data_IF_303096674619
#
_entry.id   IF_303096674619
#
_cell.length_a   1.000
_cell.length_b   1.000
_cell.length_c   1.000
_cell.angle_alpha   90.00
_cell.angle_beta   90.00
_cell.angle_gamma   90.00
#
_symmetry.space_group_name_H-M   'P 1'
#
loop_
_entity.id
_entity.type
_entity.pdbx_description
1 polymer ?
#
# COMPACT_ATOMS: atom_id res chain seq x y z
N UNK A 1 1.04 -13.64 10.36
CA UNK A 1 0.33 -12.80 11.61
C UNK A 1 1.81 -11.67 12.06
N UNK A 2 1.38 -10.15 12.44
CA UNK A 2 2.31 -9.44 12.92
C UNK A 2 1.94 -8.99 14.30
N UNK A 3 2.47 -8.76 14.85
CA UNK A 3 2.48 -9.10 16.58
C UNK A 3 3.14 -7.14 16.73
N UNK A 4 2.21 -6.38 17.15
CA UNK A 4 2.75 -5.32 18.09
C UNK A 4 3.15 -5.23 19.54
N UNK A 5 4.29 -5.53 20.60
CA UNK A 5 4.36 -5.73 21.59
C UNK A 5 5.04 -4.54 22.57
N UNK A 6 4.18 -3.82 22.89
CA UNK A 6 4.87 -2.64 23.51
C UNK A 6 5.45 -1.67 23.09
N UNK A 7 4.76 -1.32 21.87
CA UNK A 7 6.33 -0.67 20.76
C UNK A 7 5.31 0.87 21.22
N UNK A 8 6.58 2.02 20.69
CA UNK A 8 6.76 3.06 20.71
C UNK A 8 7.47 3.63 19.89
N UNK A 9 6.46 4.95 19.01
CA UNK A 9 6.95 5.23 17.37
C UNK A 9 7.37 6.74 17.76
N UNK A 10 7.82 7.25 16.98
CA UNK A 10 8.38 8.66 16.70
C UNK A 10 9.53 8.75 15.85
N UNK A 11 10.27 9.95 16.07
CA UNK A 11 11.92 10.11 15.65
C UNK A 11 12.70 10.94 16.75
N UNK A 12 13.92 10.36 16.80
CA UNK A 12 14.96 10.93 17.44
C UNK A 12 14.94 10.81 19.21
N UNK A 13 14.00 10.07 19.27
CA UNK A 13 14.08 9.29 20.40
C UNK A 13 12.64 10.18 21.14
N UNK A 14 12.08 11.01 20.27
CA UNK A 14 10.84 11.79 20.62
C UNK A 14 9.63 10.59 20.04
N UNK A 15 8.90 10.26 21.31
CA UNK A 15 7.94 9.39 20.79
C UNK A 15 6.58 10.16 20.51
N UNK A 16 6.15 9.39 19.28
CA UNK A 16 4.58 9.96 18.95
C UNK A 16 3.56 9.47 19.71
N UNK A 17 3.95 8.24 19.44
CA UNK A 17 2.71 7.12 20.11
C UNK A 17 3.41 6.37 21.15
N UNK A 18 2.98 5.63 22.19
CA UNK A 18 3.90 4.61 23.19
C UNK A 18 2.39 3.45 23.39
N UNK A 19 3.28 2.92 24.04
CA UNK A 19 2.38 1.39 24.70
C UNK A 19 1.85 0.60 23.34
N UNK A 20 1.60 0.69 22.32
CA UNK A 20 0.86 0.09 21.06
C UNK A 20 0.65 -1.23 21.17
N UNK A 21 0.01 -2.16 21.76
CA UNK A 21 -0.10 -3.53 21.09
C UNK A 21 -1.11 -4.06 20.64
N UNK A 22 -0.80 -4.51 19.40
CA UNK A 22 -2.06 -5.09 18.42
C UNK A 22 -1.45 -6.00 17.66
N UNK A 23 -2.58 -7.36 17.36
CA UNK A 23 -2.12 -8.06 16.73
C UNK A 23 -2.94 -8.12 15.33
N UNK A 24 -2.19 -8.29 13.86
CA UNK A 24 -2.43 -8.24 12.99
C UNK A 24 -2.89 -10.06 12.02
N UNK A 25 -3.92 -10.31 11.81
CA UNK A 25 -4.15 -11.48 11.37
C UNK A 25 -3.64 -11.87 10.15
N UNK A 26 -3.63 -13.08 9.42
CA UNK A 26 -3.75 -13.16 8.04
C UNK A 26 -4.91 -12.78 7.23
N UNK A 27 -5.05 -12.68 5.81
CA UNK A 27 -6.26 -12.30 4.99
C UNK A 27 -7.57 -11.48 5.83
N UNK A 28 -6.93 -10.53 6.26
CA UNK A 28 -7.70 -9.36 7.05
C UNK A 28 -7.04 -8.17 6.11
N UNK A 29 -8.00 -7.61 5.96
CA UNK A 29 -8.50 -5.89 5.81
C UNK A 29 -8.79 -5.38 6.97
N UNK A 30 -7.60 -4.17 7.32
CA UNK A 30 -7.65 -3.62 8.49
C UNK A 30 -7.52 -1.96 7.91
N UNK A 31 -8.31 -1.13 8.97
CA UNK A 31 -8.27 0.26 8.62
C UNK A 31 -7.80 1.18 9.84
N UNK A 32 -7.10 1.88 9.90
CA UNK A 32 -5.96 2.72 10.59
C UNK A 32 -6.73 4.06 10.51
N UNK A 33 -7.82 4.31 11.19
CA UNK A 33 -8.66 5.69 11.52
C UNK A 33 -8.24 6.52 12.67
N UNK A 34 -7.81 8.03 12.63
CA UNK A 34 -7.32 9.26 13.54
C UNK A 34 -7.12 10.37 12.65
N UNK A 35 -6.79 11.15 13.48
CA UNK A 35 -6.75 12.91 13.04
C UNK A 35 -5.20 13.10 12.38
N UNK A 36 -5.37 13.88 11.34
CA UNK A 36 -3.94 13.78 10.51
C UNK A 36 -2.65 14.38 11.33
N UNK A 37 -1.83 13.65 11.16
CA UNK A 37 -0.41 14.24 12.33
C UNK A 37 -0.17 13.14 13.39
N UNK A 38 -1.32 12.08 13.97
CA UNK A 38 -1.61 11.71 15.26
C UNK A 38 -0.15 10.39 14.88
N UNK A 39 0.56 10.45 14.09
CA UNK A 39 1.61 9.21 13.97
C UNK A 39 0.76 7.77 12.91
N UNK A 40 0.26 8.26 12.38
CA UNK A 40 -0.32 6.67 11.49
C UNK A 40 0.79 6.24 9.96
N UNK A 41 0.83 7.42 9.42
CA UNK A 41 2.36 6.79 8.56
C UNK A 41 3.54 6.50 9.26
N UNK A 42 4.21 6.74 10.47
CA UNK A 42 5.13 6.67 11.24
C UNK A 42 4.66 4.97 11.84
N UNK A 43 3.57 4.40 12.26
CA UNK A 43 3.59 2.99 12.55
C UNK A 43 3.32 2.55 11.30
N UNK A 44 2.80 2.53 10.16
CA UNK A 44 3.21 1.83 8.60
C UNK A 44 4.59 1.83 8.61
N UNK A 45 4.95 2.87 9.06
CA UNK A 45 6.74 2.87 8.20
C UNK A 45 7.31 1.94 9.38
N UNK A 46 6.80 1.59 10.29
CA UNK A 46 7.38 0.89 11.19
C UNK A 46 7.20 -0.65 11.13
N UNK A 47 5.76 -0.98 10.81
CA UNK A 47 5.33 -2.27 10.50
C UNK A 47 6.28 -2.83 9.08
N UNK A 48 6.72 -1.73 8.25
CA UNK A 48 7.49 -1.97 7.16
C UNK A 48 8.74 -2.31 7.42
N UNK A 49 9.29 -1.97 8.81
CA UNK A 49 10.62 -2.01 9.21
C UNK A 49 11.38 -0.70 8.20
N UNK A 50 11.03 0.31 7.65
CA UNK A 50 11.91 1.52 7.71
C UNK A 50 12.17 2.19 8.57
N UNK A 51 11.36 2.17 9.70
CA UNK A 51 11.39 2.95 11.13
C UNK A 51 11.56 1.88 11.70
N UNK A 52 12.94 2.05 12.79
CA UNK A 52 12.91 1.02 14.39
C UNK A 52 11.73 1.72 15.13
N UNK A 53 11.17 1.17 15.80
CA UNK A 53 10.37 1.30 16.96
C UNK A 53 11.41 2.04 17.98
N UNK A 54 11.04 3.03 18.99
CA UNK A 54 11.41 4.01 20.00
C UNK A 54 11.95 2.74 20.66
N UNK A 55 10.75 1.85 21.19
CA UNK A 55 10.14 0.83 22.08
C UNK A 55 9.60 -0.26 22.00
N UNK A 56 9.67 -1.51 22.68
CA UNK A 56 9.32 -2.60 22.16
C UNK A 56 9.79 -3.00 20.83
N UNK A 57 8.93 -4.04 20.46
CA UNK A 57 9.18 -5.05 19.26
C UNK A 57 8.18 -5.50 18.22
N UNK A 58 8.30 -5.66 17.09
CA UNK A 58 7.46 -6.29 16.21
C UNK A 58 7.83 -7.86 15.40
N UNK A 59 6.79 -8.82 15.75
CA UNK A 59 7.60 -9.93 15.48
C UNK A 59 6.29 -10.11 14.22
N UNK A 60 6.86 -10.50 13.11
CA UNK A 60 6.39 -10.97 12.06
C UNK A 60 5.98 -12.23 11.43
N UNK A 61 5.43 -13.04 11.08
CA UNK A 61 5.70 -14.20 10.03
C UNK A 61 6.15 -14.21 8.37
N UNK A 62 6.00 -12.93 8.23
CA UNK A 62 6.19 -12.34 6.83
C UNK A 62 7.37 -11.87 6.78
N UNK A 63 8.88 -12.04 5.89
CA UNK A 63 10.14 -11.58 5.55
C UNK A 63 9.54 -10.07 5.43
N UNK A 64 10.82 -8.91 4.99
CA UNK A 64 10.39 -7.80 4.86
C UNK A 64 10.62 -7.79 3.12
N UNK A 65 10.49 -9.01 2.46
CA UNK A 65 10.21 -8.67 0.81
C UNK A 65 8.77 -9.07 1.08
N UNK A 66 8.06 -9.51 1.72
CA UNK A 66 6.48 -10.34 1.56
C UNK A 66 6.21 -8.99 1.80
N UNK A 67 6.21 -7.52 2.44
CA UNK A 67 5.96 -6.89 2.98
C UNK A 67 6.09 -5.54 1.70
N UNK A 68 4.81 -5.02 1.23
CA UNK A 68 5.08 -3.88 0.71
C UNK A 68 4.29 -2.65 1.28
N UNK A 69 4.70 -1.29 0.98
CA UNK A 69 4.54 0.17 1.21
C UNK A 69 3.88 0.67 0.03
N UNK A 70 2.68 1.25 -0.10
CA UNK A 70 2.90 2.24 -0.74
C UNK A 70 2.33 3.61 0.07
N UNK A 71 3.36 4.46 -0.65
CA UNK A 71 3.75 5.74 0.44
C UNK A 71 2.42 6.75 -0.06
N UNK A 72 2.11 7.80 0.69
CA UNK A 72 1.02 9.03 0.54
C UNK A 72 1.64 10.13 -0.75
N UNK A 73 2.75 9.85 -0.98
CA UNK A 73 3.78 10.91 -1.96
C UNK A 73 3.58 9.76 -3.48
N UNK A 74 3.08 8.87 -3.73
CA UNK A 74 2.23 8.16 -4.98
C UNK A 74 3.89 8.03 -5.39
N UNK A 75 4.81 7.74 -4.74
CA UNK A 75 6.35 7.63 -5.74
C UNK A 75 6.61 6.58 -6.72
N UNK A 76 5.86 7.16 -7.99
CA UNK A 76 6.64 6.64 -9.19
C UNK A 76 7.98 6.44 -9.44
N UNK A 77 8.53 6.07 -10.26
CA UNK A 77 9.79 6.43 -10.84
C UNK A 77 9.47 7.22 -12.46
N UNK A 78 9.78 8.44 -11.74
CA UNK A 78 9.61 8.98 -13.19
C UNK A 78 10.60 8.75 -14.18
N UNK A 79 12.04 8.05 -14.34
CA UNK A 79 12.38 8.12 -15.34
C UNK A 79 11.94 6.67 -15.81
N UNK A 80 10.80 6.15 -15.78
CA UNK A 80 10.55 4.74 -16.56
C UNK A 80 9.21 5.25 -16.52
N UNK A 81 8.69 4.63 -18.18
CA UNK A 81 7.06 4.80 -18.47
C UNK A 81 6.05 4.28 -17.14
N UNK A 82 4.93 4.40 -17.58
CA UNK A 82 4.02 3.74 -16.72
C UNK A 82 4.24 1.89 -16.81
N UNK A 83 4.29 1.62 -17.71
CA UNK A 83 4.34 -0.13 -18.13
C UNK A 83 5.55 -0.34 -17.31
N UNK A 84 7.16 0.07 -17.06
CA UNK A 84 8.14 -0.49 -16.87
C UNK A 84 8.06 -0.14 -15.13
N UNK A 85 7.26 1.21 -14.87
CA UNK A 85 7.24 1.40 -13.33
C UNK A 85 6.58 0.19 -12.75
N UNK A 86 5.23 -0.72 -13.55
CA UNK A 86 4.48 -1.85 -12.99
C UNK A 86 5.70 -2.82 -12.75
N UNK A 87 6.70 -2.92 -14.14
CA UNK A 87 7.60 -4.02 -13.76
C UNK A 87 8.90 -3.99 -13.04
N UNK A 88 8.77 -3.23 -12.86
CA UNK A 88 10.19 -3.19 -12.42
C UNK A 88 10.53 -3.75 -10.59
N UNK A 89 10.05 -4.24 -10.42
CA UNK A 89 9.84 -5.34 -8.97
C UNK A 89 10.37 -6.44 -9.87
N UNK A 90 9.54 -7.00 -10.66
CA UNK A 90 10.00 -8.50 -11.27
C UNK A 90 11.31 -8.07 -12.24
N UNK A 91 11.76 -6.73 -12.55
CA UNK A 91 12.98 -6.86 -13.10
C UNK A 91 14.33 -7.42 -12.25
N UNK A 92 14.18 -6.29 -11.34
CA UNK A 92 14.90 -6.27 -10.12
C UNK A 92 14.94 -7.86 -9.24
N UNK A 93 14.10 -8.51 -9.62
CA UNK A 93 13.94 -9.99 -9.30
C UNK A 93 14.61 -11.03 -10.14
N UNK A 94 14.39 -11.10 -11.06
CA UNK A 94 14.28 -11.80 -12.54
C UNK A 94 14.92 -11.80 -13.39
N UNK A 95 15.46 -10.23 -13.79
CA UNK A 95 15.88 -9.34 -14.65
C UNK A 95 15.63 -9.76 -15.96
N UNK A 96 14.78 -10.97 -16.07
CA UNK A 96 13.99 -10.89 -17.24
C UNK A 96 12.38 -10.98 -17.20
N UNK A 97 11.49 -9.90 -18.32
CA UNK A 97 10.42 -9.88 -18.45
C UNK A 97 10.35 -10.47 -19.74
N UNK A 98 8.83 -11.51 -19.49
CA UNK A 98 8.32 -12.45 -19.94
C UNK A 98 7.29 -11.68 -20.87
N UNK A 99 6.97 -12.40 -22.26
CA UNK A 99 5.28 -11.65 -22.90
C UNK A 99 4.46 -11.67 -21.85
N UNK A 100 3.77 -13.15 -20.82
CA UNK A 100 2.81 -13.18 -20.30
C UNK A 100 3.17 -11.93 -18.85
N UNK A 101 4.31 -11.69 -18.75
CA UNK A 101 4.13 -11.14 -17.52
C UNK A 101 3.99 -8.97 -18.06
N UNK A 102 4.73 -8.97 -19.24
CA UNK A 102 4.39 -7.32 -19.71
C UNK A 102 2.61 -7.40 -20.02
N UNK A 103 2.18 -8.61 -20.41
CA UNK A 103 0.67 -8.67 -20.58
C UNK A 103 -0.54 -8.17 -19.59
N UNK A 104 0.16 -8.96 -18.72
CA UNK A 104 -0.15 -8.98 -17.06
C UNK A 104 -0.54 -7.33 -16.52
N UNK A 105 0.64 -6.78 -16.76
CA UNK A 105 0.86 -5.32 -16.40
C UNK A 105 0.55 -4.65 -16.93
N UNK A 106 -0.13 -4.78 -18.13
CA UNK A 106 -1.07 -4.04 -19.28
C UNK A 106 -2.33 -3.82 -18.50
N UNK A 107 -2.82 -5.76 -18.17
CA UNK A 107 -4.31 -5.48 -17.55
C UNK A 107 -4.35 -4.69 -16.70
N UNK A 108 -3.00 -4.56 -15.51
CA UNK A 108 -3.14 -3.86 -14.44
C UNK A 108 -2.93 -2.45 -14.72
N UNK A 109 -2.98 -1.97 -16.14
CA UNK A 109 -2.82 -0.40 -16.18
C UNK A 109 -4.12 0.01 -17.20
N UNK A 110 -4.80 -1.62 -17.40
CA UNK A 110 -6.23 -1.23 -17.63
C UNK A 110 -7.41 -1.04 -17.01
N UNK A 111 -7.17 -2.54 -15.59
CA UNK A 111 -7.95 -2.31 -14.24
C UNK A 111 -7.58 -1.19 -13.33
N UNK A 112 -6.73 -0.13 -13.76
CA UNK A 112 -6.82 1.11 -12.94
C UNK A 112 -7.14 2.42 -13.91
N UNK A 113 -6.80 2.44 -15.24
CA UNK A 113 -8.42 3.13 -16.00
C UNK A 113 -7.18 3.96 -16.41
N UNK A 114 -6.14 3.02 -16.74
CA UNK A 114 -4.69 3.48 -17.15
C UNK A 114 -4.89 3.02 -18.79
N UNK A 115 -5.34 2.05 -19.17
CA UNK A 115 -5.57 1.68 -20.78
C UNK A 115 -5.08 2.69 -21.69
N UNK A 116 -3.72 2.24 -22.65
CA UNK A 116 -3.05 3.35 -23.47
C UNK A 116 -2.10 4.15 -22.93
N UNK A 117 -1.69 4.16 -21.54
CA UNK A 117 -0.76 5.23 -21.12
C UNK A 117 0.38 4.14 -20.89
N UNK A 118 0.66 2.77 -21.47
CA UNK A 118 2.08 1.92 -21.42
C UNK A 118 3.44 2.65 -20.96
N UNK A 119 3.50 4.11 -22.91
CA UNK A 119 4.75 4.56 -23.11
C UNK A 119 4.52 6.00 -22.18
N UNK A 120 3.80 6.62 -21.62
CA UNK A 120 3.66 7.55 -21.02
C UNK A 120 4.19 7.49 -19.75
N UNK A 121 5.04 8.62 -19.16
CA UNK A 121 5.90 8.86 -18.13
C UNK A 121 5.05 9.62 -16.61
N UNK A 122 5.36 9.42 -15.56
CA UNK A 122 4.57 9.45 -14.92
C UNK A 122 4.18 11.21 -14.23
N UNK A 123 5.81 11.84 -14.97
CA UNK A 123 5.87 13.41 -15.28
C UNK A 123 4.60 14.24 -16.07
N UNK A 124 4.22 13.09 -17.00
CA UNK A 124 2.89 12.96 -18.16
C UNK A 124 1.31 12.98 -17.35
N UNK A 125 1.62 12.72 -15.70
CA UNK A 125 0.25 12.47 -15.83
C UNK A 125 -0.45 13.28 -14.45
N UNK A 126 -1.76 13.50 -13.79
CA UNK A 126 -2.23 13.93 -13.08
C UNK A 126 -1.81 13.21 -11.78
N UNK A 127 -2.24 13.87 -10.88
CA UNK A 127 -1.52 13.33 -9.60
C UNK A 127 -2.75 12.16 -8.74
N UNK A 128 -4.05 12.10 -9.29
CA UNK A 128 -5.03 10.64 -9.16
C UNK A 128 -4.48 9.53 -10.46
N UNK A 129 -3.94 9.90 -11.58
CA UNK A 129 -3.29 8.92 -12.22
C UNK A 129 -2.07 8.39 -12.10
N UNK A 130 -1.61 9.15 -11.11
CA UNK A 130 0.12 8.57 -10.28
C UNK A 130 -0.52 7.74 -9.27
N UNK A 131 -1.40 8.67 -8.68
CA UNK A 131 -2.07 7.19 -7.61
C UNK A 131 -2.55 6.12 -8.00
N UNK A 132 -3.09 6.25 -8.96
CA UNK A 132 -3.37 4.73 -9.70
C UNK A 132 -2.23 3.80 -10.26
N UNK A 133 -1.62 4.16 -11.01
CA UNK A 133 -0.14 3.57 -10.91
C UNK A 133 0.46 3.54 -9.96
N UNK A 134 0.50 3.70 -8.93
CA UNK A 134 1.49 3.69 -7.54
C UNK A 134 0.51 2.41 -7.23
N UNK A 135 -0.83 2.61 -7.23
CA UNK A 135 -1.70 0.85 -7.03
C UNK A 135 -1.52 0.07 -7.56
N UNK A 136 -1.37 0.21 -8.80
CA UNK A 136 -1.50 -0.95 -9.96
C UNK A 136 -0.14 -1.91 -9.83
N UNK A 137 0.77 -1.00 -9.50
CA UNK A 137 2.57 -1.41 -8.78
C UNK A 137 2.80 -2.46 -8.12
N UNK A 138 2.07 -1.57 -6.85
CA UNK A 138 1.81 -2.68 -5.72
C UNK A 138 0.98 -3.85 -5.64
N UNK A 139 -0.28 -3.81 -6.31
CA UNK A 139 -1.04 -4.66 -6.60
C UNK A 139 -0.46 -6.05 -7.52
N UNK A 140 0.35 -5.60 -7.90
CA UNK A 140 0.83 -6.19 -9.54
C UNK A 140 2.35 -7.40 -8.95
N UNK A 141 2.73 -6.89 -7.86
CA UNK A 141 3.99 -7.66 -7.17
C UNK A 141 3.13 -8.67 -6.45
N UNK A 142 1.34 -8.78 -5.76
CA UNK A 142 1.33 -9.61 -5.19
C UNK A 142 1.48 -9.76 -4.07
N UNK A 143 1.87 -9.09 -2.84
CA UNK A 143 2.44 -9.27 -1.95
C UNK A 143 1.80 -9.74 -0.77
N UNK A 144 2.16 -10.35 0.46
CA UNK A 144 1.25 -11.27 1.25
C UNK A 144 0.71 -10.14 2.20
N UNK A 145 1.48 -8.97 2.68
CA UNK A 145 1.26 -7.72 3.27
C UNK A 145 1.41 -6.65 2.26
N UNK A 146 0.56 -5.95 2.68
CA UNK A 146 0.33 -4.63 1.73
C UNK A 146 -0.19 -3.66 2.94
N UNK A 147 1.05 -2.48 3.15
CA UNK A 147 0.61 -1.55 3.97
C UNK A 147 0.46 -0.13 2.53
N UNK A 148 -1.05 0.29 3.25
CA UNK A 148 -1.38 1.64 2.23
C UNK A 148 -1.88 3.00 2.95
N UNK A 149 -0.98 4.52 2.05
CA UNK A 149 -0.99 5.48 3.27
C UNK A 149 -1.71 6.17 2.27
N UNK A 150 -2.92 6.63 3.05
CA UNK A 150 -4.20 7.22 2.41
C UNK A 150 -4.31 6.83 0.86
N UNK A 151 -4.61 5.50 0.19
CA UNK A 151 -4.23 5.31 -1.25
C UNK A 151 -5.33 5.96 -1.83
N UNK A 152 -6.54 6.25 -1.85
CA UNK A 152 -7.26 6.86 -2.80
C UNK A 152 -7.86 8.75 -2.74
N UNK A 153 -7.24 8.90 -1.31
CA UNK A 153 -7.43 10.31 -1.01
C UNK A 153 -7.18 11.19 -2.47
N UNK A 154 -6.72 11.31 -3.17
CA UNK A 154 -6.52 12.08 -4.73
C UNK A 154 -7.44 12.11 -5.67
N UNK A 155 -8.15 10.46 -5.71
CA UNK A 155 -9.01 10.44 -6.55
C UNK A 155 -10.66 11.06 -6.15
N UNK A 156 -11.15 11.36 -7.35
CA UNK A 156 -12.88 11.45 -7.78
C UNK A 156 -13.51 9.98 -6.88
N UNK A 157 -15.15 10.42 -6.40
CA UNK A 157 -15.95 9.55 -6.25
C UNK A 157 -16.00 8.35 -6.90
N UNK A 158 -16.10 8.32 -8.23
CA UNK A 158 -16.01 7.28 -9.16
C UNK A 158 -15.37 6.48 -9.16
N UNK A 159 -13.92 7.01 -9.44
CA UNK A 159 -12.66 6.34 -9.66
C UNK A 159 -12.67 5.82 -8.23
N UNK A 160 -12.46 6.23 -7.22
CA UNK A 160 -12.48 5.85 -5.67
C UNK A 160 -13.29 4.43 -5.85
N UNK A 161 -14.89 4.83 -6.32
CA UNK A 161 -15.35 2.92 -5.55
C UNK A 161 -14.63 2.18 -7.08
N UNK A 162 -14.33 2.27 -7.84
CA UNK A 162 -13.76 1.60 -9.14
C UNK A 162 -12.23 1.18 -8.13
N UNK A 163 -11.79 1.62 -7.61
CA UNK A 163 -10.24 1.39 -6.89
C UNK A 163 -10.53 0.69 -5.74
N UNK A 164 -12.00 1.02 -5.04
CA UNK A 164 -12.11 0.04 -3.83
C UNK A 164 -12.20 -1.42 -4.22
N UNK A 165 -13.19 -1.51 -4.88
CA UNK A 165 -13.68 -2.74 -6.03
C UNK A 165 -12.94 -3.45 -6.35
N UNK A 166 -11.36 -3.29 -6.63
CA UNK A 166 -10.12 -3.71 -7.35
C UNK A 166 -9.33 -3.99 -6.15
N UNK A 167 -9.41 -3.32 -5.05
CA UNK A 167 -8.22 -3.37 -3.76
C UNK A 167 -9.51 -4.87 -3.61
N UNK A 168 -10.71 -5.18 -3.54
CA UNK A 168 -11.43 -6.22 -2.49
C UNK A 168 -11.08 -7.24 -3.34
N UNK A 169 -11.60 -7.27 -4.87
CA UNK A 169 -11.49 -8.05 -5.63
C UNK A 169 -9.90 -9.28 -5.80
N UNK A 170 -8.77 -8.06 -5.44
CA UNK A 170 -7.71 -8.43 -5.58
C UNK A 170 -7.04 -9.65 -4.15
N UNK A 171 -7.59 -8.22 -3.16
CA UNK A 171 -7.91 -9.71 -1.44
C UNK A 171 -8.10 -10.93 -2.07
N UNK A 172 -9.68 -10.84 -2.21
CA UNK A 172 -10.43 -11.88 -2.09
C UNK A 172 -9.33 -13.25 -3.13
N UNK A 173 -8.93 -12.96 -4.15
CA UNK A 173 -8.04 -13.54 -5.16
C UNK A 173 -6.62 -13.82 -4.32
N UNK A 174 -6.28 -13.45 -3.83
CA UNK A 174 -5.14 -13.16 -3.11
C UNK A 174 -4.64 -13.36 -1.88
N UNK A 175 -5.51 -13.55 -0.76
CA UNK A 175 -5.91 -13.80 1.18
C UNK A 175 -4.57 -12.79 1.09
N UNK A 176 -4.00 -11.60 1.01
CA UNK A 176 -3.07 -10.77 1.31
C UNK A 176 -3.87 -10.19 2.63
N UNK A 177 -2.78 -9.65 3.58
CA UNK A 177 -2.91 -8.62 4.85
C UNK A 177 -3.21 -7.39 4.29
N UNK A 178 -4.06 -6.59 4.50
CA UNK A 178 -3.69 -5.16 4.04
C UNK A 178 -3.90 -4.51 5.29
N UNK A 179 -2.92 -3.60 5.52
CA UNK A 179 -3.58 -2.42 6.98
C UNK A 179 -3.35 -0.97 6.03
N UNK A 180 -4.97 -0.53 5.68
CA UNK A 180 -4.30 0.95 5.33
C UNK A 180 -4.99 1.63 6.43
N UNK A 181 -4.41 3.03 5.83
CA UNK A 181 -4.91 4.68 6.75
C UNK A 181 -5.63 5.34 5.67
N UNK A 182 -6.76 5.54 6.38
CA UNK A 182 -7.36 6.55 6.03
C UNK A 182 -8.55 7.63 7.21
N UNK A 183 -8.50 8.64 6.76
CA UNK A 183 -9.34 9.86 7.16
C UNK A 183 -10.74 9.96 6.93
N UNK A 184 -11.54 8.83 6.15
CA UNK A 184 -12.74 8.36 5.57
C UNK A 184 -13.23 7.45 6.13
N UNK A 185 -13.77 7.30 7.44
CA UNK A 185 -14.80 6.20 7.48
C UNK A 185 -15.93 5.67 7.01
N UNK A 186 -16.14 6.02 5.99
CA UNK A 186 -17.33 5.51 5.07
C UNK A 186 -15.98 4.90 4.12
N UNK A 187 -15.23 5.10 4.18
CA UNK A 187 -14.17 4.27 3.21
C UNK A 187 -13.51 3.02 3.97
N UNK A 188 -13.04 3.11 5.48
CA UNK A 188 -12.88 2.06 6.27
C UNK A 188 -14.15 0.99 6.56
N UNK A 189 -15.42 1.99 6.91
CA UNK A 189 -16.37 0.58 6.90
C UNK A 189 -17.04 0.06 5.83
N UNK A 190 -16.53 0.42 4.33
CA UNK A 190 -17.02 -0.28 3.27
C UNK A 190 -15.62 -1.54 2.91
N UNK A 191 -14.40 -1.34 3.34
CA UNK A 191 -13.48 -2.02 2.74
C UNK A 191 -12.66 -2.73 3.89
N UNK A 192 -13.05 -2.15 5.29
CA UNK A 192 -12.17 -2.86 6.12
C UNK A 192 -12.96 -4.28 7.06
N UNK A 193 -12.18 -5.11 7.18
CA UNK A 193 -12.89 -6.47 8.13
C UNK A 193 -12.86 -5.74 9.65
N UNK A 194 -11.71 -4.72 10.00
CA UNK A 194 -11.63 -4.23 11.01
C UNK A 194 -10.87 -3.40 11.48
N UNK A 195 -11.19 -1.61 12.22
CA UNK A 195 -11.06 -0.69 12.02
C UNK A 195 -10.05 -0.85 13.26
N UNK A 196 -9.05 0.39 13.60
CA UNK A 196 -8.08 0.31 14.87
C UNK A 196 -8.64 2.13 14.96
N UNK A 197 -9.05 2.78 16.05
CA UNK A 197 -9.07 3.97 16.03
C UNK A 197 -7.64 4.31 16.52
N UNK A 198 -7.25 5.18 16.07
CA UNK A 198 -5.49 5.65 16.08
C UNK A 198 -5.18 7.18 17.05
#
# INVERSE_FOLDING_TARGET
MIKINNVSIGYNSLAIRENMNYTFEHNTIYGILGESGIGKTTFLKTIAGLLKPIKGNIESDYSKKEIFMMHQSYTCFDWLNCLDNILITERIKYHIITKELRQKAKDYLKAVGLEGYENKYPTQLSGGQRQRLALARTLFTSPKVILMDEPLSALDEETRKSMQDLILDIHTKTHNMIIMVTHSKSEADKMCDKILNF
#
